data_IF_499497792854
#
_entry.id   IF_499497792854
#
_cell.length_a   1.000
_cell.length_b   1.000
_cell.length_c   1.000
_cell.angle_alpha   90.00
_cell.angle_beta   90.00
_cell.angle_gamma   90.00
#
_symmetry.space_group_name_H-M   'P 1'
#
loop_
_entity.id
_entity.type
_entity.pdbx_description
1 polymer ?
#
# COMPACT_ATOMS: atom_id res chain seq x y z
N UNK A 1 15.24 28.38 -1.73
CA UNK A 1 14.97 27.15 -2.46
C UNK A 1 16.21 28.34 -3.65
N UNK A 2 17.00 27.16 -4.35
CA UNK A 2 17.93 28.02 -5.53
C UNK A 2 17.69 28.21 -6.34
N UNK A 3 17.68 29.12 -7.70
CA UNK A 3 16.66 29.77 -8.87
C UNK A 3 16.88 28.86 -9.77
N UNK A 4 16.21 27.81 -10.81
CA UNK A 4 16.69 27.47 -11.46
C UNK A 4 17.61 28.41 -13.14
N UNK A 5 18.48 27.81 -13.51
CA UNK A 5 18.99 27.43 -14.83
C UNK A 5 18.43 27.89 -15.78
N UNK A 6 18.75 28.69 -17.08
CA UNK A 6 18.19 28.68 -18.01
C UNK A 6 17.15 27.84 -18.58
N UNK A 7 17.99 26.53 -18.93
CA UNK A 7 18.20 25.63 -19.47
C UNK A 7 17.05 24.49 -18.70
N UNK A 8 17.07 24.39 -17.02
CA UNK A 8 16.40 24.27 -16.39
C UNK A 8 14.62 24.50 -16.75
N UNK A 9 14.86 25.84 -16.74
CA UNK A 9 13.71 26.68 -16.59
C UNK A 9 12.71 25.91 -18.64
N UNK A 10 13.44 26.01 -19.18
CA UNK A 10 13.00 25.44 -20.44
C UNK A 10 12.83 24.17 -20.51
N UNK A 11 13.09 22.99 -19.77
CA UNK A 11 13.01 21.40 -19.47
C UNK A 11 11.45 21.86 -19.21
N UNK A 12 11.80 22.53 -17.90
CA UNK A 12 9.81 22.77 -16.81
C UNK A 12 9.13 22.49 -17.47
N UNK A 13 9.02 24.13 -18.49
CA UNK A 13 8.55 24.69 -19.15
C UNK A 13 7.83 23.66 -20.39
N UNK A 14 8.68 22.92 -20.69
CA UNK A 14 7.79 21.79 -22.11
C UNK A 14 7.26 20.59 -21.10
N UNK A 15 7.97 20.38 -20.23
CA UNK A 15 7.10 19.09 -19.84
C UNK A 15 5.86 19.27 -19.34
N UNK A 16 5.62 20.60 -17.91
CA UNK A 16 4.82 21.11 -17.57
C UNK A 16 3.16 21.78 -19.13
N UNK A 17 4.03 21.81 -20.16
CA UNK A 17 3.63 22.42 -21.26
C UNK A 17 2.39 20.45 -21.70
N UNK A 18 3.40 19.48 -21.46
CA UNK A 18 3.20 18.31 -22.29
C UNK A 18 2.12 17.62 -21.07
N UNK A 19 2.17 17.88 -20.04
CA UNK A 19 1.56 17.09 -19.15
C UNK A 19 0.27 18.10 -18.85
N UNK A 20 -0.22 19.33 -19.13
CA UNK A 20 -1.49 20.18 -19.24
C UNK A 20 -2.53 19.43 -19.54
N UNK A 21 -2.43 18.79 -20.87
CA UNK A 21 -3.46 17.73 -21.49
C UNK A 21 -4.08 16.96 -20.50
N UNK A 22 -3.32 15.73 -19.96
CA UNK A 22 -3.30 14.90 -19.04
C UNK A 22 -4.08 15.51 -17.67
N UNK A 23 -3.74 16.52 -16.98
CA UNK A 23 -4.14 17.41 -16.18
C UNK A 23 -5.48 17.98 -16.53
N UNK A 24 -5.84 18.55 -17.25
CA UNK A 24 -7.32 18.24 -18.07
C UNK A 24 -7.91 17.18 -17.83
N UNK A 25 -7.59 16.22 -18.53
CA UNK A 25 -8.13 15.28 -18.67
C UNK A 25 -8.86 14.20 -17.14
N UNK A 26 -7.70 14.26 -16.05
CA UNK A 26 -7.94 13.44 -15.04
C UNK A 26 -8.32 14.77 -14.03
N UNK A 27 -8.22 15.58 -14.15
CA UNK A 27 -9.12 16.67 -13.08
C UNK A 27 -10.20 16.14 -12.28
N UNK A 28 -10.41 15.70 -11.12
CA UNK A 28 -11.79 15.59 -10.57
C UNK A 28 -11.92 13.72 -10.74
N UNK A 29 -11.04 13.12 -11.41
CA UNK A 29 -11.16 11.75 -11.39
C UNK A 29 -10.87 10.74 -10.50
N UNK A 30 -11.16 9.51 -10.15
CA UNK A 30 -10.64 9.04 -8.90
C UNK A 30 -9.44 8.38 -9.64
N UNK A 31 -8.20 8.01 -8.71
CA UNK A 31 -7.14 7.02 -9.02
C UNK A 31 -7.33 6.38 -7.18
N UNK A 32 -7.29 4.60 -7.92
CA UNK A 32 -6.85 3.94 -6.96
C UNK A 32 -5.74 3.26 -7.44
N UNK A 33 -4.83 3.50 -5.89
CA UNK A 33 -3.53 3.16 -6.72
C UNK A 33 -3.19 2.09 -5.67
N UNK A 34 -2.86 0.91 -5.97
CA UNK A 34 -2.15 -0.06 -5.24
C UNK A 34 -0.92 -0.10 -4.66
N UNK A 35 -0.05 -0.41 -3.71
CA UNK A 35 1.29 0.30 -3.37
C UNK A 35 1.76 -1.34 -2.13
N UNK A 36 2.39 -1.88 -3.44
CA UNK A 36 2.97 -3.42 -2.61
C UNK A 36 3.43 -2.81 -0.80
N UNK A 37 3.57 -3.78 -0.15
CA UNK A 37 4.37 -3.83 0.95
C UNK A 37 5.88 -3.00 0.76
N UNK A 38 6.87 -3.71 0.08
CA UNK A 38 7.85 -3.20 -0.41
C UNK A 38 7.94 -1.72 -0.51
N UNK A 39 7.18 -0.92 -0.65
CA UNK A 39 7.28 0.73 -1.33
C UNK A 39 7.30 1.43 0.15
N UNK A 40 7.07 0.47 1.44
CA UNK A 40 6.71 1.02 2.85
C UNK A 40 7.87 0.22 3.54
N UNK A 41 8.75 -0.17 2.87
CA UNK A 41 10.02 -0.79 3.71
C UNK A 41 10.92 0.51 4.36
N UNK A 42 11.25 1.26 3.30
CA UNK A 42 12.10 2.95 4.15
C UNK A 42 11.38 3.87 4.30
N UNK A 43 11.79 4.51 4.94
CA UNK A 43 11.12 6.12 4.86
C UNK A 43 10.91 6.84 3.44
N UNK A 44 12.82 6.65 3.23
CA UNK A 44 12.26 7.66 2.15
C UNK A 44 11.63 7.27 0.88
N UNK A 45 11.40 5.54 0.84
CA UNK A 45 10.81 5.01 -0.17
C UNK A 45 9.18 5.17 0.13
N UNK A 46 8.48 5.31 1.08
CA UNK A 46 7.02 6.10 1.64
C UNK A 46 6.72 7.35 1.27
N UNK A 47 8.04 8.21 1.83
CA UNK A 47 7.67 10.08 1.24
C UNK A 47 7.65 10.01 -0.07
N UNK A 48 8.67 9.08 -0.87
CA UNK A 48 8.50 9.19 -2.44
C UNK A 48 7.67 8.90 -3.05
N UNK A 49 6.60 7.90 -2.48
CA UNK A 49 5.20 7.79 -3.09
C UNK A 49 4.45 8.51 -2.82
N UNK A 50 4.73 9.22 -1.47
CA UNK A 50 3.55 10.01 -0.70
C UNK A 50 3.79 11.66 -2.28
N UNK A 51 5.11 11.57 -2.54
CA UNK A 51 5.13 12.90 -2.91
C UNK A 51 4.61 12.85 -4.33
N UNK A 52 4.41 11.69 -4.90
CA UNK A 52 4.17 11.57 -6.14
C UNK A 52 2.20 11.70 -5.95
N UNK A 53 1.96 10.69 -4.39
CA UNK A 53 0.54 11.17 -4.25
C UNK A 53 -0.33 12.82 -4.27
N UNK A 54 0.60 13.29 -3.83
CA UNK A 54 1.14 14.82 -3.23
C UNK A 54 0.96 15.26 -4.61
N UNK A 55 1.50 15.22 -6.03
CA UNK A 55 1.33 16.04 -6.91
C UNK A 55 0.16 15.23 -7.82
N UNK A 56 -0.42 14.52 -8.00
CA UNK A 56 -1.37 13.94 -8.34
C UNK A 56 -2.48 14.78 -7.47
N UNK A 57 -2.61 14.99 -6.22
CA UNK A 57 -3.88 15.35 -5.41
C UNK A 57 -3.42 17.38 -5.69
N UNK A 58 -2.52 17.61 -6.10
CA UNK A 58 -2.36 19.07 -6.12
C UNK A 58 -3.24 19.66 -7.32
N UNK A 59 -2.78 18.56 -8.70
CA UNK A 59 -3.59 19.36 -9.77
C UNK A 59 -4.95 18.77 -9.72
N UNK A 60 -5.75 18.36 -8.66
CA UNK A 60 -7.03 18.50 -8.42
C UNK A 60 -7.37 16.42 -8.68
N UNK A 61 -6.68 15.98 -8.79
CA UNK A 61 -6.93 14.53 -8.59
C UNK A 61 -7.35 13.63 -7.56
N UNK A 62 -8.39 13.09 -7.40
CA UNK A 62 -9.26 12.47 -6.22
C UNK A 62 -7.92 10.74 -5.98
N UNK A 63 -7.35 10.79 -5.25
CA UNK A 63 -6.43 9.84 -5.12
C UNK A 63 -7.13 8.54 -3.65
N UNK A 64 -6.90 7.78 -4.16
CA UNK A 64 -7.28 6.55 -2.95
C UNK A 64 -5.58 5.40 -3.17
N UNK A 65 -5.18 5.58 -1.77
CA UNK A 65 -4.08 4.27 -1.60
C UNK A 65 -4.72 3.15 -1.41
N UNK A 66 -4.04 2.21 -1.68
CA UNK A 66 -4.66 0.99 -0.92
C UNK A 66 -2.78 0.24 -1.08
N UNK A 67 -2.72 0.22 0.75
CA UNK A 67 -1.38 -0.63 0.42
C UNK A 67 -1.11 -2.06 1.11
N UNK A 68 -0.25 -2.92 1.12
CA UNK A 68 -0.11 -3.75 1.19
C UNK A 68 0.82 -3.80 2.55
N UNK A 69 1.42 -4.99 2.99
CA UNK A 69 2.38 -5.01 4.02
C UNK A 69 2.96 -6.45 4.60
N UNK A 70 3.52 -7.45 3.20
CA UNK A 70 3.74 -8.77 3.00
C UNK A 70 5.21 -8.68 4.16
N UNK A 71 6.16 -7.86 3.71
CA UNK A 71 7.42 -8.25 4.31
C UNK A 71 7.16 -8.02 6.05
N UNK A 72 6.86 -6.65 6.37
CA UNK A 72 6.89 -6.22 7.86
C UNK A 72 5.73 -7.00 8.73
N UNK A 73 4.59 -7.49 7.63
CA UNK A 73 3.91 -8.73 8.32
C UNK A 73 5.12 -9.76 8.64
N UNK A 74 5.77 -10.40 7.93
CA UNK A 74 6.80 -11.43 8.09
C UNK A 74 7.77 -11.13 9.35
N UNK A 75 8.35 -10.06 9.31
CA UNK A 75 9.04 -9.59 10.01
C UNK A 75 8.74 -9.53 11.43
N UNK A 76 7.28 -9.12 11.87
CA UNK A 76 6.66 -8.90 13.05
C UNK A 76 6.48 -10.13 13.57
N UNK A 77 5.93 -11.23 12.73
CA UNK A 77 5.76 -12.37 13.16
C UNK A 77 6.44 -13.21 13.70
N UNK A 78 8.14 -13.12 12.53
CA UNK A 78 9.29 -13.91 13.05
C UNK A 78 9.98 -13.37 14.49
N UNK A 79 10.02 -12.28 14.86
CA UNK A 79 10.01 -11.19 16.15
C UNK A 79 8.88 -11.82 17.35
N UNK A 80 8.05 -12.10 17.01
CA UNK A 80 6.76 -12.80 18.06
C UNK A 80 6.40 -14.38 18.24
N UNK A 81 7.59 -14.49 16.88
CA UNK A 81 7.71 -16.60 17.00
C UNK A 81 6.73 -16.94 15.98
N UNK A 82 6.26 -16.43 15.37
CA UNK A 82 5.04 -17.25 14.59
C UNK A 82 5.65 -17.35 13.44
N UNK A 83 5.29 -18.89 13.31
CA UNK A 83 5.25 -18.88 11.67
C UNK A 83 4.83 -18.80 10.25
N UNK A 84 5.35 -18.22 9.67
CA UNK A 84 4.90 -17.61 8.27
C UNK A 84 4.92 -18.74 7.51
N UNK A 85 3.71 -19.45 7.34
CA UNK A 85 3.51 -20.39 6.14
C UNK A 85 3.18 -19.95 4.62
N UNK A 86 3.58 -20.36 3.54
CA UNK A 86 2.87 -20.13 2.09
C UNK A 86 2.73 -20.93 1.32
N UNK A 87 1.44 -20.96 0.64
CA UNK A 87 0.78 -21.98 -0.01
C UNK A 87 0.59 -21.07 -1.31
N UNK A 88 0.86 -21.73 -2.73
CA UNK A 88 1.12 -20.94 -3.62
C UNK A 88 0.98 -19.70 -4.06
N UNK A 89 1.82 -19.14 -3.60
CA UNK A 89 1.76 -17.09 -3.12
C UNK A 89 1.08 -16.95 -2.06
N UNK A 90 0.12 -17.40 -1.30
CA UNK A 90 -0.51 -17.45 -0.34
C UNK A 90 -0.16 -17.24 0.85
N UNK A 91 -0.74 -16.67 1.79
CA UNK A 91 -0.01 -16.76 3.21
C UNK A 91 -1.09 -17.65 4.01
N UNK A 92 -0.75 -18.52 4.41
CA UNK A 92 -1.26 -18.97 5.39
C UNK A 92 -1.78 -18.35 6.57
N UNK A 93 -3.36 -17.85 7.16
CA UNK A 93 -3.85 -16.78 7.95
C UNK A 93 -4.02 -17.84 8.96
N UNK A 94 -3.98 -18.02 10.18
CA UNK A 94 -4.24 -18.56 11.52
C UNK A 94 -4.83 -17.12 12.01
N UNK A 95 -4.97 -17.66 13.64
CA UNK A 95 -5.56 -16.59 14.65
C UNK A 95 -4.40 -15.95 14.53
N UNK A 96 -3.45 -16.09 15.13
CA UNK A 96 -2.28 -15.05 15.68
C UNK A 96 -1.58 -14.53 14.65
N UNK A 97 -1.51 -15.02 13.42
CA UNK A 97 -1.24 -14.60 11.32
C UNK A 97 -1.86 -13.27 11.53
N UNK A 98 -3.42 -13.79 11.68
CA UNK A 98 -4.17 -12.51 11.31
C UNK A 98 -3.35 -11.31 11.92
N UNK A 99 -3.84 -11.54 13.29
CA UNK A 99 -3.68 -10.67 14.51
C UNK A 99 -2.31 -9.37 14.15
N UNK A 100 -1.31 -10.23 14.01
CA UNK A 100 0.10 -9.88 13.16
C UNK A 100 -0.35 -9.00 11.96
N UNK A 101 -0.69 -9.73 11.53
CA UNK A 101 -1.32 -8.62 10.21
C UNK A 101 -1.96 -7.10 10.23
N UNK A 102 -3.07 -7.72 11.09
CA UNK A 102 -4.29 -6.42 11.83
C UNK A 102 -2.95 -5.14 12.25
N UNK A 103 -2.43 -5.77 13.27
CA UNK A 103 -1.23 -5.08 13.78
C UNK A 103 -0.02 -4.28 12.38
N UNK A 104 0.25 -4.69 12.29
CA UNK A 104 1.32 -4.23 10.75
C UNK A 104 0.48 -3.41 9.90
N UNK A 105 -0.61 -3.96 8.91
CA UNK A 105 -1.51 -3.03 8.60
C UNK A 105 -2.27 -1.56 8.47
N UNK A 106 -2.66 -1.58 9.65
CA UNK A 106 -3.26 -0.11 10.55
C UNK A 106 -2.45 -0.08 11.22
N UNK A 107 -1.99 -0.49 12.66
CA UNK A 107 -1.05 0.40 13.09
C UNK A 107 0.21 1.11 12.89
N UNK A 108 1.06 0.18 11.77
CA UNK A 108 2.74 0.24 11.51
C UNK A 108 2.50 1.09 10.49
N UNK A 109 1.87 0.66 9.48
CA UNK A 109 2.08 1.04 7.86
C UNK A 109 1.49 2.25 7.78
N UNK A 110 -0.36 2.12 8.01
CA UNK A 110 -0.90 3.20 7.98
C UNK A 110 -0.76 3.91 8.58
N UNK A 111 -0.30 4.05 9.75
CA UNK A 111 -0.19 5.73 10.66
C UNK A 111 1.63 5.91 9.62
N UNK A 112 2.43 5.40 8.89
CA UNK A 112 3.25 5.93 8.20
C UNK A 112 3.33 6.84 7.13
N UNK A 113 2.02 6.03 6.46
CA UNK A 113 1.80 6.72 5.44
C UNK A 113 1.15 7.87 5.81
N UNK A 114 0.41 7.92 7.02
CA UNK A 114 -0.35 9.04 7.47
C UNK A 114 0.80 10.49 7.51
N UNK A 115 1.86 9.82 8.62
CA UNK A 115 3.05 10.98 9.03
C UNK A 115 3.40 11.38 7.73
N UNK A 116 3.96 10.67 6.74
CA UNK A 116 4.64 11.12 5.44
C UNK A 116 3.26 11.95 4.82
N UNK A 117 2.67 11.94 4.75
CA UNK A 117 1.31 12.79 4.35
C UNK A 117 1.54 14.03 4.95
N UNK A 118 1.18 14.08 6.16
CA UNK A 118 1.23 15.06 7.20
C UNK A 118 1.90 16.11 6.85
N UNK A 119 3.61 15.31 6.85
CA UNK A 119 5.15 15.82 6.97
C UNK A 119 4.71 16.57 5.54
N UNK A 120 4.25 16.45 4.30
CA UNK A 120 3.79 17.01 3.27
C UNK A 120 2.77 17.87 2.76
N UNK A 121 2.31 18.16 4.20
CA UNK A 121 0.87 19.08 3.81
C UNK A 121 -0.12 18.11 2.99
N UNK A 122 -0.44 16.84 2.97
CA UNK A 122 -1.43 16.26 2.24
C UNK A 122 -2.43 15.86 3.29
N UNK A 123 -3.54 16.16 3.06
CA UNK A 123 -4.97 15.89 4.09
C UNK A 123 -5.24 14.42 3.76
N UNK A 124 -5.15 13.43 4.38
CA UNK A 124 -5.36 12.29 4.59
C UNK A 124 -5.86 11.35 5.70
N UNK A 125 -6.98 10.65 5.70
CA UNK A 125 -7.52 9.72 6.48
C UNK A 125 -6.81 8.17 6.32
N UNK A 126 -6.51 7.70 7.41
CA UNK A 126 -6.42 6.21 7.02
C UNK A 126 -7.78 5.77 7.95
N UNK A 127 -8.14 4.37 6.69
CA UNK A 127 -8.71 3.88 6.86
C UNK A 127 -9.04 2.16 6.83
N UNK A 128 -9.67 1.58 7.59
CA UNK A 128 -9.41 -0.13 7.40
C UNK A 128 -10.50 -0.48 6.67
N UNK A 129 -10.67 -2.14 6.44
CA UNK A 129 -11.87 -2.61 6.08
C UNK A 129 -13.74 -2.44 6.96
N UNK A 130 -12.72 -2.59 8.09
CA UNK A 130 -13.55 -2.67 9.24
C UNK A 130 -14.60 -1.21 9.49
N UNK A 131 -13.79 -0.17 9.36
CA UNK A 131 -14.10 1.09 9.06
C UNK A 131 -15.62 1.22 8.82
N UNK A 132 -16.42 1.35 9.31
CA UNK A 132 -17.83 1.91 9.01
C UNK A 132 -18.34 0.60 8.06
N UNK A 133 -17.69 -0.88 8.15
CA UNK A 133 -17.99 -1.69 7.41
C UNK A 133 -17.85 -1.82 5.83
N UNK A 134 -16.70 -0.73 5.87
CA UNK A 134 -16.26 -0.81 4.14
C UNK A 134 -15.68 -1.74 3.52
N UNK A 135 -15.62 -2.61 3.79
CA UNK A 135 -15.16 -3.98 3.15
C UNK A 135 -15.46 -5.13 3.96
N UNK A 136 -16.93 -5.82 3.53
CA UNK A 136 -16.71 -7.72 3.91
C UNK A 136 -16.28 -8.66 3.04
N UNK A 137 -15.62 -9.17 3.92
CA UNK A 137 -15.15 -10.63 3.49
C UNK A 137 -15.66 -11.77 3.75
N UNK A 138 -15.67 -12.92 2.97
CA UNK A 138 -15.50 -13.91 3.34
C UNK A 138 -14.86 -15.07 3.30
N UNK A 139 -14.18 -15.70 3.82
CA UNK A 139 -13.99 -17.05 3.77
C UNK A 139 -13.25 -17.82 2.46
N UNK A 140 -12.30 -17.70 2.16
CA UNK A 140 -12.14 -18.43 0.03
C UNK A 140 -12.22 -20.04 1.39
N UNK A 141 -12.66 -20.79 -0.35
CA UNK A 141 -12.54 -22.26 -0.10
C UNK A 141 -11.23 -22.63 0.27
N UNK A 142 -10.93 -23.80 0.61
CA UNK A 142 -9.98 -24.40 0.56
C UNK A 142 -9.18 -24.51 -0.38
N UNK A 143 -7.73 -24.65 0.01
CA UNK A 143 -7.04 -25.04 -1.11
C UNK A 143 -6.16 -26.03 -0.98
N UNK A 144 -6.61 -27.28 -1.78
CA UNK A 144 -5.61 -28.74 -2.13
C UNK A 144 -4.28 -28.52 -2.41
N UNK A 145 -3.17 -28.74 -0.60
CA UNK A 145 -1.64 -28.78 -1.01
C UNK A 145 -1.30 -30.17 -1.30
N UNK A 146 -0.67 -30.52 -2.19
CA UNK A 146 -0.39 -32.13 -2.09
C UNK A 146 0.69 -32.31 -0.98
N UNK A 147 0.48 -32.89 -0.13
CA UNK A 147 1.62 -33.66 0.99
C UNK A 147 2.43 -34.40 0.46
N UNK A 148 3.79 -34.34 1.31
CA UNK A 148 5.16 -35.02 0.94
C UNK A 148 4.61 -36.86 0.12
N UNK A 149 3.41 -37.30 0.40
CA UNK A 149 2.92 -38.61 -0.09
C UNK A 149 1.73 -38.63 -0.97
N UNK A 150 1.79 -37.60 -1.55
CA UNK A 150 0.71 -37.09 -2.66
C UNK A 150 -1.10 -37.03 -2.00
N UNK A 151 -0.98 -37.65 -0.87
CA UNK A 151 -1.93 -36.93 -0.24
C UNK A 151 -3.13 -35.65 -0.04
N UNK A 152 -3.84 -35.11 -0.72
CA UNK A 152 -4.88 -34.05 -0.40
C UNK A 152 -5.10 -33.54 0.93
N UNK A 153 -4.03 -32.55 1.43
CA UNK A 153 -4.47 -32.12 2.89
C UNK A 153 -5.30 -30.63 2.70
N UNK A 154 -6.71 -30.74 2.78
CA UNK A 154 -7.33 -29.81 3.01
C UNK A 154 -6.06 -28.70 4.28
N UNK A 155 -5.60 -27.64 4.44
CA UNK A 155 -5.16 -26.46 5.01
C UNK A 155 -6.33 -25.89 5.20
N UNK A 156 -7.09 -25.60 6.23
CA UNK A 156 -7.82 -24.75 6.31
C UNK A 156 -7.55 -23.85 7.52
N UNK A 157 -6.98 -22.89 7.67
CA UNK A 157 -6.90 -21.98 9.49
C UNK A 157 -7.43 -20.85 8.86
N UNK A 158 -8.47 -20.51 9.97
CA UNK A 158 -9.98 -19.53 9.82
C UNK A 158 -10.15 -19.23 8.48
#
# INVERSE_FOLDING_TARGET
MRPLSRDERAITVNALKRAAPYIRMFKRKVFVLKAGGDAFVSAEGTRALMEQVGILHGVGIRVVVVHGGGPQSTELARSLGVSSEFVEGRRITDRRSLEVATMVLNGQINTRILAACRDLGIAAVGISGVDAGLIKAHRRPPVATRGAYGETVGRSRL
#
